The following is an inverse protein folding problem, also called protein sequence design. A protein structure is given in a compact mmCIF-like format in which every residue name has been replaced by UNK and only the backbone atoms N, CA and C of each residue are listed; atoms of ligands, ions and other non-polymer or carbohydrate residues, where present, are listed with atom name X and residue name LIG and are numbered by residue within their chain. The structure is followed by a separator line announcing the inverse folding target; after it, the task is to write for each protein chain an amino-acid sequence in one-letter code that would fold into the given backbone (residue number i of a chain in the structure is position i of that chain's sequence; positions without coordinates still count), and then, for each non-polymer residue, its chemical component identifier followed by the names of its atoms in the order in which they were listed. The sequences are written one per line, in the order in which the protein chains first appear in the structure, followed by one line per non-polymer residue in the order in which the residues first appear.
data_IF_042637393864
#
_entry.id   IF_042637393864
#
_cell.length_a   1.000
_cell.length_b   1.000
_cell.length_c   1.000
_cell.angle_alpha   90.00
_cell.angle_beta   90.00
_cell.angle_gamma   90.00
#
_symmetry.space_group_name_H-M   'P 1'
#
loop_
_entity.id
_entity.type
_entity.pdbx_description
1 polymer ?
2 non-polymer ?
3 non-polymer ?
#
# COMPACT_ATOMS: atom_id res chain seq x y z
N UNK A 20 -10.42 -0.18 -28.62
CA UNK A 20 -10.74 1.22 -29.03
C UNK A 20 -11.90 1.84 -28.24
N UNK A 21 -12.02 1.44 -26.96
CA UNK A 21 -13.14 1.86 -26.12
C UNK A 21 -12.92 3.28 -25.59
N UNK A 22 -14.00 3.87 -25.09
CA UNK A 22 -13.98 5.19 -24.46
C UNK A 22 -15.00 5.19 -23.31
N UNK A 23 -14.92 6.17 -22.42
CA UNK A 23 -15.81 6.25 -21.26
C UNK A 23 -16.04 7.69 -20.80
N UNK A 24 -17.22 7.95 -20.24
CA UNK A 24 -17.61 9.29 -19.79
C UNK A 24 -17.73 9.34 -18.27
N UNK A 25 -17.18 10.40 -17.69
CA UNK A 25 -17.19 10.62 -16.23
C UNK A 25 -17.43 12.11 -15.96
N UNK A 26 -18.64 12.44 -15.48
CA UNK A 26 -19.01 13.82 -15.10
C UNK A 26 -18.93 14.79 -16.28
N UNK A 27 -19.52 14.40 -17.41
CA UNK A 27 -19.58 15.22 -18.63
C UNK A 27 -18.31 15.28 -19.48
N UNK A 28 -17.28 14.54 -19.08
CA UNK A 28 -15.94 14.60 -19.70
C UNK A 28 -15.57 13.21 -20.20
N UNK A 29 -15.06 13.14 -21.43
CA UNK A 29 -14.87 11.88 -22.15
C UNK A 29 -13.39 11.49 -22.08
N UNK A 30 -13.15 10.19 -21.89
CA UNK A 30 -11.80 9.65 -21.66
C UNK A 30 -11.55 8.41 -22.52
N UNK A 31 -10.68 8.51 -23.53
CA UNK A 31 -10.31 7.36 -24.35
C UNK A 31 -9.41 6.43 -23.56
N UNK A 32 -9.67 5.12 -23.67
CA UNK A 32 -8.96 4.09 -22.92
C UNK A 32 -7.80 3.53 -23.74
N UNK A 33 -6.57 3.72 -23.24
CA UNK A 33 -5.38 3.14 -23.88
C UNK A 33 -5.26 1.65 -23.58
N UNK A 34 -5.19 1.29 -22.30
CA UNK A 34 -5.19 -0.12 -21.90
C UNK A 34 -5.64 -0.32 -20.45
N UNK A 35 -5.84 -1.58 -20.10
CA UNK A 35 -6.19 -1.97 -18.74
C UNK A 35 -4.93 -2.23 -17.95
N UNK A 36 -4.75 -1.47 -16.86
CA UNK A 36 -3.60 -1.62 -15.97
C UNK A 36 -3.71 -2.92 -15.17
N UNK A 37 -4.89 -3.19 -14.63
CA UNK A 37 -5.11 -4.36 -13.79
C UNK A 37 -6.53 -4.46 -13.27
N UNK A 38 -6.88 -5.64 -12.78
CA UNK A 38 -8.23 -5.92 -12.28
C UNK A 38 -8.19 -6.76 -11.01
N UNK A 39 -9.12 -6.48 -10.10
CA UNK A 39 -9.30 -7.25 -8.87
C UNK A 39 -10.77 -7.43 -8.52
N UNK A 40 -11.28 -8.64 -8.72
CA UNK A 40 -12.67 -8.95 -8.41
C UNK A 40 -13.66 -8.14 -9.22
N UNK A 41 -14.48 -7.33 -8.54
CA UNK A 41 -15.54 -6.55 -9.18
C UNK A 41 -15.09 -5.13 -9.57
N UNK A 42 -13.79 -4.89 -9.67
CA UNK A 42 -13.26 -3.60 -10.12
C UNK A 42 -12.14 -3.75 -11.14
N UNK A 43 -11.97 -2.71 -11.97
CA UNK A 43 -10.94 -2.64 -12.99
C UNK A 43 -10.35 -1.22 -13.00
N UNK A 44 -9.08 -1.10 -13.37
CA UNK A 44 -8.44 0.22 -13.55
C UNK A 44 -7.78 0.33 -14.93
N UNK A 45 -8.00 1.48 -15.58
CA UNK A 45 -7.58 1.70 -16.96
C UNK A 45 -6.63 2.88 -17.05
N UNK A 46 -5.68 2.79 -17.97
CA UNK A 46 -4.89 3.92 -18.42
C UNK A 46 -5.73 4.66 -19.45
N UNK A 47 -6.01 5.93 -19.21
CA UNK A 47 -6.87 6.72 -20.10
C UNK A 47 -6.28 8.08 -20.46
N UNK A 48 -6.68 8.61 -21.61
CA UNK A 48 -6.39 9.98 -22.02
C UNK A 48 -7.70 10.77 -22.01
N UNK A 49 -7.61 12.05 -21.63
CA UNK A 49 -8.76 12.94 -21.66
C UNK A 49 -8.83 13.68 -23.00
N UNK A 50 -9.78 14.61 -23.10
CA UNK A 50 -9.96 15.51 -24.25
C UNK A 50 -8.64 16.14 -24.74
N UNK A 51 -7.85 16.67 -23.81
CA UNK A 51 -6.58 17.34 -24.14
C UNK A 51 -5.35 16.42 -24.02
N UNK A 52 -5.55 15.14 -24.30
CA UNK A 52 -4.49 14.13 -24.32
C UNK A 52 -3.60 14.08 -23.06
N UNK A 53 -4.20 14.41 -21.90
CA UNK A 53 -3.56 14.26 -20.61
C UNK A 53 -3.87 12.86 -20.10
N UNK A 54 -2.88 12.25 -19.43
CA UNK A 54 -3.01 10.88 -18.93
C UNK A 54 -3.56 10.83 -17.50
N UNK A 55 -4.48 9.89 -17.27
CA UNK A 55 -5.06 9.61 -15.96
C UNK A 55 -5.27 8.10 -15.83
N UNK A 56 -5.57 7.67 -14.61
CA UNK A 56 -6.00 6.31 -14.33
C UNK A 56 -7.44 6.40 -13.88
N UNK A 57 -8.31 5.56 -14.44
CA UNK A 57 -9.73 5.52 -14.05
C UNK A 57 -10.07 4.15 -13.48
N UNK A 58 -10.60 4.14 -12.26
CA UNK A 58 -11.06 2.92 -11.63
C UNK A 58 -12.55 2.76 -11.85
N UNK A 59 -12.94 1.60 -12.40
CA UNK A 59 -14.32 1.23 -12.62
C UNK A 59 -14.66 0.09 -11.68
N UNK A 60 -15.64 0.30 -10.80
CA UNK A 60 -16.12 -0.71 -9.85
C UNK A 60 -17.56 -1.09 -10.21
N UNK A 61 -17.81 -2.38 -10.39
CA UNK A 61 -19.14 -2.90 -10.75
C UNK A 61 -19.92 -3.28 -9.49
N UNK A 62 -21.04 -2.60 -9.26
CA UNK A 62 -21.83 -2.76 -8.03
C UNK A 62 -23.01 -3.72 -8.15
N UNK A 63 -23.23 -4.29 -9.34
CA UNK A 63 -24.45 -5.07 -9.62
C UNK A 63 -24.71 -6.19 -8.61
N UNK A 64 -23.66 -6.94 -8.26
CA UNK A 64 -23.75 -8.01 -7.25
C UNK A 64 -23.06 -7.62 -5.93
N UNK A 65 -22.93 -6.33 -5.67
CA UNK A 65 -22.27 -5.83 -4.47
C UNK A 65 -23.33 -5.62 -3.40
N UNK A 66 -23.13 -6.27 -2.24
CA UNK A 66 -24.10 -6.23 -1.14
C UNK A 66 -24.11 -4.87 -0.43
N UNK A 67 -25.12 -4.66 0.41
CA UNK A 67 -25.35 -3.37 1.07
C UNK A 67 -24.14 -2.91 1.90
N UNK A 68 -23.56 -3.82 2.67
CA UNK A 68 -22.35 -3.51 3.44
C UNK A 68 -21.16 -3.18 2.51
N UNK A 69 -21.02 -3.94 1.42
CA UNK A 69 -19.95 -3.72 0.44
C UNK A 69 -20.04 -2.35 -0.24
N UNK A 70 -21.26 -1.94 -0.61
CA UNK A 70 -21.51 -0.59 -1.14
C UNK A 70 -21.07 0.48 -0.16
N UNK A 71 -21.46 0.30 1.10
CA UNK A 71 -21.14 1.24 2.19
C UNK A 71 -19.63 1.38 2.38
N UNK A 72 -18.90 0.29 2.17
CA UNK A 72 -17.45 0.26 2.29
C UNK A 72 -16.78 1.06 1.17
N UNK A 73 -17.23 0.85 -0.07
CA UNK A 73 -16.78 1.63 -1.24
C UNK A 73 -17.07 3.12 -1.07
N UNK A 74 -18.28 3.42 -0.56
CA UNK A 74 -18.67 4.80 -0.24
C UNK A 74 -17.65 5.45 0.70
N UNK A 75 -17.23 4.69 1.70
CA UNK A 75 -16.28 5.17 2.71
C UNK A 75 -14.90 5.45 2.11
N UNK A 76 -14.39 4.50 1.30
CA UNK A 76 -13.09 4.67 0.62
C UNK A 76 -13.03 5.97 -0.21
N UNK A 77 -14.06 6.24 -0.99
CA UNK A 77 -14.17 7.49 -1.76
C UNK A 77 -14.22 8.68 -0.84
N UNK A 78 -15.10 8.62 0.16
CA UNK A 78 -15.29 9.72 1.12
C UNK A 78 -13.97 10.15 1.77
N UNK A 79 -13.24 9.18 2.30
CA UNK A 79 -11.97 9.46 2.99
C UNK A 79 -10.93 10.00 2.00
N UNK A 80 -10.68 9.23 0.94
CA UNK A 80 -9.80 9.63 -0.15
C UNK A 80 -10.08 11.05 -0.68
N UNK A 81 -11.35 11.41 -0.77
CA UNK A 81 -11.77 12.74 -1.21
C UNK A 81 -11.26 13.83 -0.25
N UNK A 82 -11.37 13.56 1.05
CA UNK A 82 -10.90 14.48 2.10
C UNK A 82 -9.37 14.45 2.28
N UNK A 83 -8.83 13.24 2.37
CA UNK A 83 -7.42 13.04 2.73
C UNK A 83 -6.40 13.68 1.79
N UNK A 84 -6.73 13.76 0.51
CA UNK A 84 -5.82 14.35 -0.48
C UNK A 84 -5.51 15.83 -0.23
N UNK A 85 -6.46 16.56 0.33
CA UNK A 85 -6.25 17.97 0.69
C UNK A 85 -5.18 18.16 1.78
N UNK A 86 -4.99 17.16 2.64
CA UNK A 86 -4.00 17.23 3.73
C UNK A 86 -2.58 16.89 3.28
N UNK A 87 -2.42 15.72 2.65
CA UNK A 87 -1.11 15.26 2.18
C UNK A 87 -1.10 14.97 0.67
N UNK A 88 0.05 15.23 0.04
CA UNK A 88 0.29 14.87 -1.36
C UNK A 88 0.97 13.50 -1.52
N UNK A 89 1.02 12.72 -0.44
CA UNK A 89 1.46 11.32 -0.50
C UNK A 89 0.28 10.34 -0.44
N UNK A 90 -0.93 10.85 -0.66
CA UNK A 90 -2.13 10.04 -0.87
C UNK A 90 -2.60 10.36 -2.29
N UNK A 91 -2.89 9.30 -3.05
CA UNK A 91 -3.21 9.43 -4.48
C UNK A 91 -4.27 10.51 -4.70
N UNK A 92 -4.07 11.31 -5.74
CA UNK A 92 -4.97 12.41 -6.04
C UNK A 92 -6.17 11.88 -6.84
N UNK A 93 -7.37 12.18 -6.34
CA UNK A 93 -8.63 11.83 -7.00
C UNK A 93 -9.22 13.12 -7.56
N UNK A 94 -9.05 13.33 -8.86
CA UNK A 94 -9.49 14.56 -9.51
C UNK A 94 -11.01 14.67 -9.63
N UNK A 95 -11.66 13.55 -9.92
CA UNK A 95 -13.12 13.51 -10.08
C UNK A 95 -13.65 12.09 -9.94
N UNK A 96 -14.91 11.98 -9.55
CA UNK A 96 -15.59 10.69 -9.41
C UNK A 96 -17.06 10.78 -9.81
N UNK A 97 -17.60 9.66 -10.30
CA UNK A 97 -19.02 9.53 -10.61
C UNK A 97 -19.54 8.25 -9.97
N UNK A 98 -20.71 8.34 -9.33
CA UNK A 98 -21.22 7.24 -8.51
C UNK A 98 -22.73 7.08 -8.69
N UNK A 99 -23.14 5.86 -9.00
CA UNK A 99 -24.53 5.53 -9.30
C UNK A 99 -24.88 4.22 -8.62
N UNK A 100 -26.14 3.79 -8.80
CA UNK A 100 -26.63 2.54 -8.21
C UNK A 100 -25.94 1.28 -8.77
N UNK A 101 -25.30 1.38 -9.93
CA UNK A 101 -24.66 0.21 -10.59
C UNK A 101 -23.14 0.30 -10.81
N UNK A 102 -22.57 1.50 -10.87
CA UNK A 102 -21.12 1.66 -11.09
C UNK A 102 -20.48 2.81 -10.31
N UNK A 103 -19.15 2.73 -10.19
CA UNK A 103 -18.32 3.83 -9.70
C UNK A 103 -17.22 4.10 -10.72
N UNK A 104 -17.06 5.36 -11.11
CA UNK A 104 -15.89 5.80 -11.88
C UNK A 104 -15.10 6.74 -11.00
N UNK A 105 -13.82 6.43 -10.79
CA UNK A 105 -12.89 7.29 -10.06
C UNK A 105 -11.78 7.71 -11.01
N UNK A 106 -11.63 9.02 -11.21
CA UNK A 106 -10.56 9.58 -12.04
C UNK A 106 -9.40 9.99 -11.12
N UNK A 107 -8.38 9.14 -11.05
CA UNK A 107 -7.18 9.39 -10.25
C UNK A 107 -6.02 9.82 -11.15
N UNK A 108 -4.94 10.33 -10.53
CA UNK A 108 -3.70 10.64 -11.24
C UNK A 108 -3.02 9.35 -11.65
N UNK A 109 -2.34 9.37 -12.79
CA UNK A 109 -1.65 8.18 -13.29
C UNK A 109 -0.28 8.04 -12.61
N UNK A 110 0.04 6.81 -12.21
CA UNK A 110 1.35 6.49 -11.66
C UNK A 110 2.12 5.63 -12.63
N UNK A 111 3.44 5.67 -12.51
CA UNK A 111 4.33 4.91 -13.39
C UNK A 111 4.18 3.41 -13.16
N UNK A 112 4.20 3.02 -11.88
CA UNK A 112 4.13 1.62 -11.50
C UNK A 112 3.83 1.48 -10.00
N UNK A 113 3.14 0.40 -9.64
CA UNK A 113 2.98 0.00 -8.24
C UNK A 113 4.30 -0.51 -7.66
N UNK A 114 4.48 -0.30 -6.37
CA UNK A 114 5.73 -0.67 -5.69
C UNK A 114 6.04 -2.17 -5.79
N UNK A 115 5.02 -3.03 -5.68
CA UNK A 115 5.25 -4.49 -5.70
C UNK A 115 5.90 -4.98 -7.00
N UNK A 116 5.42 -4.50 -8.15
CA UNK A 116 6.01 -4.87 -9.45
C UNK A 116 7.42 -4.30 -9.56
N UNK A 117 7.57 -3.03 -9.19
CA UNK A 117 8.89 -2.37 -9.14
C UNK A 117 9.89 -3.14 -8.26
N UNK A 118 9.44 -3.63 -7.11
CA UNK A 118 10.29 -4.41 -6.21
C UNK A 118 10.64 -5.79 -6.77
N UNK A 119 9.73 -6.40 -7.53
CA UNK A 119 10.01 -7.66 -8.22
C UNK A 119 11.13 -7.51 -9.27
N UNK A 120 11.08 -6.41 -10.02
CA UNK A 120 12.09 -6.14 -11.08
C UNK A 120 13.45 -5.74 -10.50
N UNK A 121 13.46 -4.90 -9.46
CA UNK A 121 14.69 -4.44 -8.82
C UNK A 121 15.28 -5.49 -7.88
N UNK A 122 16.27 -6.23 -8.39
CA UNK A 122 17.01 -7.22 -7.61
C UNK A 122 17.89 -6.55 -6.53
N UNK A 123 18.28 -5.30 -6.78
CA UNK A 123 18.91 -4.45 -5.76
C UNK A 123 18.33 -3.03 -5.82
N UNK A 124 17.90 -2.53 -4.66
CA UNK A 124 17.36 -1.17 -4.54
C UNK A 124 18.49 -0.24 -4.07
N UNK A 125 18.48 1.00 -4.57
CA UNK A 125 19.46 2.01 -4.19
C UNK A 125 19.18 2.48 -2.76
N UNK A 126 20.19 2.42 -1.86
CA UNK A 126 20.02 2.86 -0.47
C UNK A 126 19.39 4.25 -0.28
N UNK A 127 19.77 5.21 -1.11
CA UNK A 127 19.16 6.54 -1.08
C UNK A 127 17.68 6.48 -1.42
N UNK A 128 17.34 5.74 -2.47
CA UNK A 128 15.95 5.69 -2.96
C UNK A 128 15.07 4.97 -1.94
N UNK A 129 15.54 3.83 -1.45
CA UNK A 129 14.88 3.12 -0.34
C UNK A 129 14.50 4.05 0.80
N UNK A 130 15.47 4.82 1.27
CA UNK A 130 15.26 5.78 2.36
C UNK A 130 14.22 6.85 2.02
N UNK A 131 14.22 7.33 0.76
CA UNK A 131 13.24 8.33 0.33
C UNK A 131 11.84 7.75 0.31
N UNK A 132 11.71 6.60 -0.33
CA UNK A 132 10.44 5.84 -0.36
C UNK A 132 9.91 5.57 1.06
N UNK A 133 10.80 5.18 1.98
CA UNK A 133 10.42 4.98 3.37
C UNK A 133 9.81 6.24 3.99
N UNK A 134 10.42 7.40 3.75
CA UNK A 134 9.86 8.66 4.26
C UNK A 134 8.51 8.97 3.61
N UNK A 135 8.37 8.66 2.32
CA UNK A 135 7.09 8.82 1.60
C UNK A 135 5.98 7.93 2.18
N UNK A 136 6.31 6.67 2.45
CA UNK A 136 5.37 5.74 3.07
C UNK A 136 4.92 6.22 4.45
N UNK A 137 5.89 6.56 5.31
CA UNK A 137 5.60 7.02 6.67
C UNK A 137 4.65 8.23 6.70
N UNK A 138 4.94 9.22 5.86
CA UNK A 138 4.07 10.42 5.75
C UNK A 138 2.63 10.05 5.35
N UNK A 139 2.50 9.10 4.42
CA UNK A 139 1.17 8.69 3.96
C UNK A 139 0.36 8.01 5.06
N UNK A 140 0.94 7.00 5.68
CA UNK A 140 0.28 6.23 6.75
C UNK A 140 0.06 7.11 7.99
N UNK A 141 1.01 7.98 8.30
CA UNK A 141 0.81 8.98 9.36
C UNK A 141 -0.47 9.81 9.15
N UNK A 142 -0.71 10.22 7.91
CA UNK A 142 -1.87 11.04 7.58
C UNK A 142 -3.20 10.29 7.78
N UNK A 143 -3.26 9.03 7.37
CA UNK A 143 -4.50 8.23 7.52
C UNK A 143 -4.77 7.94 9.01
N UNK A 144 -3.70 7.66 9.77
CA UNK A 144 -3.79 7.48 11.22
C UNK A 144 -4.40 8.71 11.91
N UNK A 145 -3.95 9.90 11.51
CA UNK A 145 -4.47 11.15 12.04
C UNK A 145 -5.96 11.41 11.78
N UNK A 146 -6.51 10.77 10.75
CA UNK A 146 -7.96 10.83 10.46
C UNK A 146 -8.70 9.56 10.88
N UNK A 147 -8.10 8.77 11.77
CA UNK A 147 -8.77 7.61 12.36
C UNK A 147 -8.97 6.47 11.40
N UNK A 148 -7.89 6.09 10.71
CA UNK A 148 -7.90 4.92 9.83
C UNK A 148 -6.69 4.05 10.17
N UNK A 149 -6.94 2.78 10.43
CA UNK A 149 -5.88 1.78 10.55
C UNK A 149 -6.05 0.86 9.35
N UNK A 150 -5.16 1.02 8.37
CA UNK A 150 -5.22 0.24 7.12
C UNK A 150 -5.23 -1.28 7.34
N UNK A 151 -4.48 -1.76 8.33
CA UNK A 151 -4.48 -3.16 8.80
C UNK A 151 -3.82 -4.20 7.87
N UNK A 152 -4.21 -4.23 6.59
CA UNK A 152 -3.69 -5.21 5.62
C UNK A 152 -2.71 -4.58 4.62
N UNK A 153 -1.72 -3.83 5.12
CA UNK A 153 -0.78 -3.07 4.26
C UNK A 153 0.18 -3.94 3.47
N UNK A 154 0.33 -3.58 2.20
CA UNK A 154 1.13 -4.32 1.21
C UNK A 154 1.97 -3.31 0.43
N UNK A 155 2.99 -3.81 -0.31
CA UNK A 155 3.69 -2.92 -1.25
C UNK A 155 2.75 -2.41 -2.34
N UNK A 156 1.91 -3.31 -2.86
CA UNK A 156 0.91 -2.99 -3.90
C UNK A 156 -0.04 -1.83 -3.58
N UNK A 157 -0.21 -1.52 -2.29
CA UNK A 157 -0.96 -0.33 -1.86
C UNK A 157 -0.25 1.00 -2.15
N UNK A 158 1.05 0.94 -2.49
CA UNK A 158 1.83 2.13 -2.79
C UNK A 158 2.19 2.21 -4.27
N UNK A 159 2.07 3.43 -4.81
CA UNK A 159 2.22 3.72 -6.23
C UNK A 159 3.30 4.77 -6.43
N UNK A 160 4.26 4.50 -7.32
CA UNK A 160 5.31 5.47 -7.63
C UNK A 160 4.80 6.46 -8.70
N UNK A 161 4.63 7.72 -8.31
CA UNK A 161 4.28 8.81 -9.22
C UNK A 161 5.44 9.79 -9.20
N UNK A 162 6.20 9.84 -10.29
CA UNK A 162 7.33 10.77 -10.43
C UNK A 162 8.31 10.67 -9.25
N UNK A 163 8.81 9.45 -9.01
CA UNK A 163 9.80 9.18 -7.95
C UNK A 163 9.34 9.37 -6.51
N UNK A 164 8.02 9.42 -6.30
CA UNK A 164 7.42 9.70 -5.00
C UNK A 164 6.32 8.68 -4.77
N UNK A 165 6.40 7.91 -3.68
CA UNK A 165 5.38 6.90 -3.37
C UNK A 165 4.09 7.57 -2.89
N UNK A 166 2.96 7.02 -3.36
CA UNK A 166 1.63 7.50 -2.98
C UNK A 166 0.71 6.33 -2.66
N UNK A 167 -0.16 6.54 -1.67
CA UNK A 167 -1.02 5.50 -1.14
C UNK A 167 -2.31 5.45 -1.97
N UNK A 168 -2.44 4.42 -2.81
CA UNK A 168 -3.61 4.28 -3.69
C UNK A 168 -4.83 3.67 -3.02
N UNK A 169 -4.61 2.74 -2.10
CA UNK A 169 -5.67 1.89 -1.60
C UNK A 169 -5.70 1.89 -0.09
N UNK A 170 -6.90 2.02 0.49
CA UNK A 170 -7.09 2.11 1.95
C UNK A 170 -7.45 0.76 2.61
N UNK A 171 -7.40 -0.33 1.83
CA UNK A 171 -7.42 -1.70 2.36
C UNK A 171 -8.78 -2.26 2.71
N UNK A 172 -9.83 -1.67 2.15
CA UNK A 172 -11.19 -1.97 2.57
C UNK A 172 -11.67 -3.28 1.96
N UNK A 173 -11.73 -3.33 0.63
CA UNK A 173 -12.22 -4.51 -0.10
C UNK A 173 -11.49 -4.62 -1.45
N UNK A 174 -10.17 -4.78 -1.36
CA UNK A 174 -9.28 -4.75 -2.52
C UNK A 174 -8.79 -6.16 -2.88
N UNK A 175 -8.78 -6.46 -4.18
CA UNK A 175 -8.17 -7.69 -4.72
C UNK A 175 -7.24 -7.40 -5.91
N UNK A 176 -6.78 -6.16 -6.04
CA UNK A 176 -6.17 -5.67 -7.29
C UNK A 176 -4.79 -6.27 -7.58
N UNK A 177 -4.66 -6.82 -8.80
CA UNK A 177 -3.38 -7.25 -9.36
C UNK A 177 -3.24 -6.64 -10.74
N UNK A 178 -1.98 -6.47 -11.23
CA UNK A 178 -1.80 -6.06 -12.63
C UNK A 178 -2.21 -7.16 -13.62
N UNK A 179 -2.71 -6.75 -14.80
CA UNK A 179 -3.27 -7.68 -15.79
C UNK A 179 -2.57 -7.54 -17.15
N UNK A 180 -1.64 -8.46 -17.44
CA UNK A 180 -1.01 -8.59 -18.76
C UNK A 180 -1.63 -9.79 -19.49
N UNK A 186 9.34 -15.07 -9.37
CA UNK A 186 8.02 -14.88 -9.95
C UNK A 186 6.95 -15.14 -8.88
N UNK A 187 6.26 -14.07 -8.45
CA UNK A 187 5.16 -14.15 -7.47
C UNK A 187 5.60 -14.83 -6.17
N UNK A 188 6.75 -14.40 -5.65
CA UNK A 188 7.46 -15.08 -4.55
C UNK A 188 6.68 -15.07 -3.24
N UNK A 189 6.21 -13.89 -2.83
CA UNK A 189 5.50 -13.73 -1.56
C UNK A 189 4.08 -14.28 -1.60
N UNK A 190 3.55 -14.60 -0.42
CA UNK A 190 2.14 -14.89 -0.22
C UNK A 190 1.37 -13.67 0.24
N UNK A 191 0.07 -13.86 0.46
CA UNK A 191 -0.84 -12.82 0.92
C UNK A 191 -0.60 -12.51 2.42
N UNK A 192 -0.21 -13.52 3.19
CA UNK A 192 -0.05 -13.41 4.64
C UNK A 192 1.27 -12.71 5.07
N UNK A 193 2.28 -12.69 4.20
CA UNK A 193 3.65 -12.31 4.58
C UNK A 193 3.85 -10.96 5.31
N UNK A 194 2.99 -9.98 5.02
CA UNK A 194 3.13 -8.63 5.60
C UNK A 194 2.21 -8.42 6.82
N UNK A 195 1.48 -9.46 7.20
CA UNK A 195 0.41 -9.37 8.19
C UNK A 195 0.96 -9.29 9.62
N UNK A 196 0.38 -8.42 10.47
CA UNK A 196 0.77 -8.36 11.89
C UNK A 196 0.48 -9.66 12.69
N UNK A 197 1.26 -9.92 13.77
CA UNK A 197 0.98 -11.05 14.67
C UNK A 197 -0.34 -10.95 15.45
N UNK A 198 -0.64 -9.76 15.96
CA UNK A 198 -1.90 -9.51 16.68
C UNK A 198 -3.14 -9.84 15.84
N UNK A 199 -3.11 -9.52 14.55
CA UNK A 199 -4.21 -9.87 13.63
C UNK A 199 -4.44 -11.38 13.53
N UNK A 200 -3.35 -12.14 13.59
CA UNK A 200 -3.40 -13.61 13.61
C UNK A 200 -3.82 -14.11 15.00
N UNK A 201 -3.33 -13.45 16.05
CA UNK A 201 -3.75 -13.75 17.43
C UNK A 201 -5.22 -13.36 17.70
N UNK A 202 -5.73 -12.37 16.95
CA UNK A 202 -7.11 -11.85 17.08
C UNK A 202 -8.21 -12.91 17.18
N UNK A 203 -8.05 -14.00 16.44
CA UNK A 203 -8.96 -15.15 16.48
C UNK A 203 -8.40 -16.26 17.36
N UNK A 216 -6.11 -3.72 14.92
CA UNK A 216 -6.72 -2.92 15.99
C UNK A 216 -5.98 -1.59 16.16
N UNK A 217 -4.66 -1.68 16.32
CA UNK A 217 -3.81 -0.53 16.65
C UNK A 217 -3.20 0.12 15.40
N UNK A 218 -2.92 1.44 15.44
CA UNK A 218 -2.05 2.06 14.45
C UNK A 218 -0.69 1.38 14.29
N UNK A 219 -0.11 0.89 15.39
CA UNK A 219 1.16 0.17 15.35
C UNK A 219 1.10 -1.16 14.59
N UNK A 220 -0.11 -1.68 14.34
CA UNK A 220 -0.28 -2.81 13.43
C UNK A 220 0.19 -2.48 12.00
N UNK A 221 -0.07 -1.26 11.54
CA UNK A 221 0.45 -0.79 10.25
C UNK A 221 1.97 -0.68 10.26
N UNK A 222 2.53 -0.21 11.37
CA UNK A 222 4.00 -0.09 11.54
C UNK A 222 4.68 -1.44 11.28
N UNK A 223 4.09 -2.53 11.76
CA UNK A 223 4.61 -3.87 11.47
C UNK A 223 4.62 -4.15 9.98
N UNK A 224 3.51 -3.87 9.31
CA UNK A 224 3.39 -4.10 7.86
C UNK A 224 4.40 -3.25 7.07
N UNK A 225 4.45 -1.95 7.34
CA UNK A 225 5.48 -1.06 6.77
C UNK A 225 6.88 -1.63 6.98
N UNK A 226 7.17 -2.02 8.22
CA UNK A 226 8.43 -2.67 8.56
C UNK A 226 8.82 -3.79 7.61
N UNK A 227 7.86 -4.64 7.27
CA UNK A 227 8.10 -5.75 6.32
C UNK A 227 8.42 -5.26 4.91
N UNK A 228 7.78 -4.18 4.47
CA UNK A 228 8.07 -3.57 3.16
C UNK A 228 9.53 -3.11 3.14
N UNK A 229 9.92 -2.31 4.13
CA UNK A 229 11.30 -1.84 4.28
C UNK A 229 12.29 -2.99 4.45
N UNK A 230 11.85 -4.03 5.17
CA UNK A 230 12.65 -5.25 5.32
C UNK A 230 12.89 -5.92 3.97
N UNK A 231 11.83 -6.04 3.16
CA UNK A 231 11.96 -6.59 1.80
C UNK A 231 12.92 -5.76 0.96
N UNK A 232 12.75 -4.45 0.98
CA UNK A 232 13.65 -3.53 0.28
C UNK A 232 15.10 -3.67 0.74
N UNK A 233 15.30 -3.88 2.04
CA UNK A 233 16.64 -3.99 2.62
C UNK A 233 17.31 -5.33 2.30
N UNK A 234 16.63 -6.44 2.60
CA UNK A 234 17.23 -7.78 2.50
C UNK A 234 16.82 -8.63 1.29
N UNK A 235 15.86 -8.15 0.50
CA UNK A 235 15.42 -8.86 -0.71
C UNK A 235 14.26 -9.83 -0.55
N UNK A 236 13.87 -10.12 0.69
CA UNK A 236 12.72 -10.99 0.98
C UNK A 236 12.01 -10.51 2.25
N UNK A 237 10.76 -10.93 2.43
CA UNK A 237 10.00 -10.61 3.65
C UNK A 237 10.46 -11.51 4.80
N UNK A 238 10.23 -11.08 6.07
CA UNK A 238 10.77 -11.81 7.22
C UNK A 238 10.47 -13.32 7.27
N UNK A 239 9.26 -13.72 6.86
CA UNK A 239 8.84 -15.13 6.92
C UNK A 239 8.63 -15.78 5.54
N UNK A 240 9.28 -15.23 4.51
CA UNK A 240 9.22 -15.76 3.13
C UNK A 240 9.81 -17.17 3.03
N UNK A 241 10.95 -17.37 3.70
CA UNK A 241 11.65 -18.67 3.71
C UNK A 241 10.79 -19.86 4.16
N UNK A 242 9.74 -19.61 4.96
CA UNK A 242 8.89 -20.68 5.46
C UNK A 242 8.09 -21.30 4.29
N UNK A 243 8.19 -22.63 4.19
CA UNK A 243 7.57 -23.39 3.10
C UNK A 243 6.06 -23.46 3.35
N UNK A 244 5.70 -24.06 4.48
CA UNK A 244 4.31 -24.40 4.81
C UNK A 244 3.52 -23.18 5.28
N UNK A 245 2.28 -23.07 4.81
CA UNK A 245 1.42 -21.92 5.10
C UNK A 245 0.82 -21.99 6.51
N UNK A 246 0.46 -23.21 6.94
CA UNK A 246 -0.15 -23.44 8.26
C UNK A 246 0.78 -22.89 9.35
N UNK A 247 1.99 -23.43 9.38
CA UNK A 247 2.99 -23.05 10.39
C UNK A 247 3.51 -21.61 10.25
N UNK A 248 3.47 -21.04 9.05
CA UNK A 248 3.94 -19.67 8.82
C UNK A 248 3.25 -18.66 9.71
N UNK A 249 1.93 -18.81 9.87
CA UNK A 249 1.14 -18.01 10.79
C UNK A 249 1.64 -18.19 12.23
N UNK A 250 1.70 -19.45 12.66
CA UNK A 250 2.22 -19.84 13.99
C UNK A 250 3.63 -19.28 14.25
N UNK A 251 4.44 -19.20 13.19
CA UNK A 251 5.79 -18.61 13.26
C UNK A 251 5.78 -17.12 13.54
N UNK A 252 4.85 -16.39 12.93
CA UNK A 252 4.75 -14.93 13.12
C UNK A 252 4.45 -14.60 14.59
N UNK A 253 3.37 -15.19 15.10
CA UNK A 253 2.92 -14.97 16.49
C UNK A 253 3.89 -15.43 17.60
N UNK A 254 4.54 -16.59 17.41
CA UNK A 254 5.44 -17.19 18.40
C UNK A 254 6.60 -16.26 18.79
N UNK A 255 6.74 -15.90 20.09
CA UNK A 255 7.85 -15.03 20.51
C UNK A 255 9.23 -15.70 20.50
N UNK A 256 9.27 -17.02 20.63
CA UNK A 256 10.53 -17.80 20.57
C UNK A 256 11.08 -18.05 19.14
N UNK A 257 10.42 -17.50 18.11
CA UNK A 257 11.01 -17.44 16.76
C UNK A 257 11.68 -16.08 16.58
N UNK A 258 12.96 -16.09 16.20
CA UNK A 258 13.76 -14.87 16.04
C UNK A 258 13.91 -14.55 14.57
N UNK A 259 13.80 -13.26 14.23
CA UNK A 259 13.93 -12.80 12.85
C UNK A 259 15.38 -12.40 12.58
N UNK A 260 15.88 -12.73 11.39
CA UNK A 260 17.23 -12.37 10.97
C UNK A 260 17.31 -10.88 10.65
N UNK A 261 18.41 -10.25 11.07
CA UNK A 261 18.76 -8.89 10.65
C UNK A 261 20.27 -8.81 10.37
N UNK A 262 20.74 -9.44 9.27
CA UNK A 262 22.17 -9.39 8.92
C UNK A 262 22.73 -7.97 8.87
N UNK A 263 23.99 -7.80 9.30
CA UNK A 263 24.59 -6.47 9.40
C UNK A 263 24.70 -5.80 8.04
N UNK A 264 24.59 -4.47 8.07
CA UNK A 264 24.57 -3.65 6.87
C UNK A 264 25.27 -2.31 7.18
N UNK A 265 25.69 -1.57 6.13
CA UNK A 265 26.27 -0.24 6.33
C UNK A 265 25.42 0.70 7.20
N UNK A 266 24.12 0.77 6.91
CA UNK A 266 23.20 1.62 7.67
C UNK A 266 22.74 0.92 8.95
N UNK A 267 23.40 1.27 10.05
CA UNK A 267 23.04 0.76 11.38
C UNK A 267 21.74 1.41 11.90
N UNK A 268 21.44 2.60 11.35
CA UNK A 268 20.13 3.23 11.51
C UNK A 268 19.02 2.32 11.01
N UNK A 269 19.13 1.91 9.74
CA UNK A 269 18.12 1.07 9.09
C UNK A 269 17.88 -0.22 9.88
N UNK A 270 18.98 -0.88 10.24
CA UNK A 270 18.95 -2.09 11.05
C UNK A 270 18.15 -1.90 12.36
N UNK A 271 18.26 -0.72 12.98
CA UNK A 271 17.44 -0.38 14.15
C UNK A 271 15.96 -0.23 13.80
N UNK A 272 15.66 0.53 12.73
CA UNK A 272 14.28 0.73 12.29
C UNK A 272 13.56 -0.61 12.06
N UNK A 273 14.24 -1.54 11.40
CA UNK A 273 13.64 -2.85 11.09
C UNK A 273 13.32 -3.64 12.35
N UNK A 274 14.30 -3.75 13.24
CA UNK A 274 14.09 -4.38 14.55
C UNK A 274 12.95 -3.70 15.32
N UNK A 275 13.01 -2.38 15.43
CA UNK A 275 11.97 -1.59 16.14
C UNK A 275 10.56 -1.77 15.57
N UNK A 276 10.46 -1.91 14.25
CA UNK A 276 9.18 -2.14 13.59
C UNK A 276 8.65 -3.55 13.79
N UNK A 277 9.55 -4.54 13.77
CA UNK A 277 9.16 -5.95 13.89
C UNK A 277 9.24 -6.53 15.31
N UNK A 278 9.19 -5.69 16.34
CA UNK A 278 8.97 -6.17 17.71
C UNK A 278 7.50 -6.61 17.80
N UNK A 279 7.27 -7.86 18.21
CA UNK A 279 5.93 -8.48 18.17
C UNK A 279 4.89 -7.83 19.09
N UNK A 280 5.31 -7.37 20.26
CA UNK A 280 4.44 -6.69 21.20
C UNK A 280 4.16 -5.27 20.71
N UNK A 281 2.87 -4.93 20.44
CA UNK A 281 2.53 -3.56 20.00
C UNK A 281 2.95 -2.44 20.95
N UNK A 282 2.75 -2.64 22.25
CA UNK A 282 3.04 -1.58 23.24
C UNK A 282 4.50 -1.11 23.17
N UNK A 283 5.42 -2.05 23.02
CA UNK A 283 6.85 -1.76 22.88
C UNK A 283 7.25 -1.32 21.47
N UNK A 284 6.57 -1.87 20.46
CA UNK A 284 6.82 -1.55 19.04
C UNK A 284 6.74 -0.05 18.77
N UNK A 285 7.71 0.45 18.01
CA UNK A 285 7.84 1.88 17.71
C UNK A 285 6.60 2.47 17.02
N UNK A 286 6.28 3.72 17.37
CA UNK A 286 5.15 4.44 16.78
C UNK A 286 5.60 5.23 15.56
N UNK A 287 4.65 5.60 14.70
CA UNK A 287 4.96 6.38 13.48
C UNK A 287 5.72 7.68 13.81
N UNK A 288 5.21 8.52 14.74
CA UNK A 288 5.93 9.76 15.11
C UNK A 288 7.35 9.54 15.60
N UNK A 289 7.58 8.45 16.34
CA UNK A 289 8.93 8.03 16.72
C UNK A 289 9.77 7.71 15.47
N UNK A 290 9.19 6.96 14.54
CA UNK A 290 9.89 6.60 13.30
C UNK A 290 10.25 7.81 12.45
N UNK A 291 9.46 8.88 12.53
CA UNK A 291 9.73 10.12 11.80
C UNK A 291 10.90 10.91 12.39
N UNK A 292 10.98 10.95 13.72
CA UNK A 292 12.11 11.59 14.42
C UNK A 292 13.32 10.64 14.62
N UNK A 293 13.25 9.44 14.04
CA UNK A 293 14.35 8.48 14.07
C UNK A 293 15.50 8.99 13.18
N UNK A 294 16.76 8.63 13.50
CA UNK A 294 17.87 9.13 12.67
C UNK A 294 17.82 8.76 11.18
N UNK A 295 17.67 7.47 10.86
CA UNK A 295 17.38 6.99 9.49
C UNK A 295 16.57 7.95 8.60
N UNK A 296 15.48 8.48 9.15
CA UNK A 296 14.65 9.45 8.46
C UNK A 296 15.30 10.85 8.47
N UNK A 297 15.80 11.26 9.64
CA UNK A 297 16.25 12.63 9.87
C UNK A 297 17.74 12.95 9.63
N UNK A 298 18.60 11.93 9.53
CA UNK A 298 20.06 12.13 9.46
C UNK A 298 20.57 11.83 8.05
N UNK A 299 21.43 12.72 7.57
CA UNK A 299 21.89 12.76 6.19
C UNK A 299 23.25 12.05 6.02
N UNK A 300 23.31 11.08 5.09
CA UNK A 300 24.57 10.46 4.65
C UNK A 300 24.43 9.95 3.21
#
# INVERSE_FOLDING_TARGET
MHHHHHHSSGVDLGTENLYFQSMSVKGRIYSILKQIGSGGSSKVFQVLNEKKQIYAIKYVNLEEADNQTLDSYRNEIAYLNKLQQHSDKIIRLYDYEITDQYIYMVMEYGNIDLNSWLKKKKSIDPWERKSYWKNMLEAVHTIHQHGIVHSDLKPANFLIVDGMLKLIDFGIANQMQPDTTSVVKDSQVGTVNYMPPEAIKDMSSSRENGKSKSKISPKSDVWSLGCILYYMTYGKTPFQQIINQISKLHAIIDPNHEIEFPDIPEKDLQDVLKCCLKRDPKQRISIPELLAHPYVQIQTHPVNQMAKGTTEE
#
